data_IF_578320587132
#
_entry.id   IF_578320587132
#
_cell.length_a   1.000
_cell.length_b   1.000
_cell.length_c   1.000
_cell.angle_alpha   90.00
_cell.angle_beta   90.00
_cell.angle_gamma   90.00
#
_symmetry.space_group_name_H-M   'P 1'
#
loop_
_entity.id
_entity.type
_entity.pdbx_description
1 polymer ?
#
# COMPACT_ATOMS: atom_id res chain seq x y z
N UNK A 1 -57.25 64.91 16.31
CA UNK A 1 -57.14 65.15 15.24
C UNK A 1 -56.21 64.33 14.32
N UNK A 2 -56.25 63.52 12.92
CA UNK A 2 -55.90 63.15 12.14
C UNK A 2 -54.34 62.81 12.29
N UNK A 3 -53.40 61.97 11.33
CA UNK A 3 -53.87 60.98 10.32
C UNK A 3 -52.78 60.10 10.51
N UNK A 4 -53.07 58.81 9.62
CA UNK A 4 -51.84 57.83 9.19
C UNK A 4 -51.10 58.44 8.43
N UNK A 5 -49.82 57.75 7.83
CA UNK A 5 -49.21 57.76 6.44
C UNK A 5 -47.90 57.17 7.16
N UNK A 6 -47.95 55.44 7.07
CA UNK A 6 -47.21 54.26 5.53
C UNK A 6 -45.99 55.08 5.18
N UNK A 7 -44.70 54.25 4.85
CA UNK A 7 -43.86 54.18 4.10
C UNK A 7 -42.73 53.01 4.54
N UNK A 8 -43.60 52.23 3.95
CA UNK A 8 -42.57 50.73 3.50
C UNK A 8 -41.10 51.24 2.73
N UNK A 9 -40.37 50.27 3.17
CA UNK A 9 -39.32 50.13 1.74
C UNK A 9 -37.88 51.24 2.45
N UNK A 10 -36.58 50.25 3.04
CA UNK A 10 -35.72 50.05 2.26
C UNK A 10 -35.03 48.95 2.89
N UNK A 11 -34.79 48.21 1.69
CA UNK A 11 -32.94 47.55 2.06
C UNK A 11 -33.10 46.34 2.66
N UNK A 12 -34.16 44.96 1.91
CA UNK A 12 -33.12 43.49 1.81
C UNK A 12 -31.68 43.36 2.22
N UNK A 13 -30.45 43.75 3.19
CA UNK A 13 -29.27 43.18 2.66
C UNK A 13 -29.06 42.44 4.20
N UNK A 14 -29.35 41.75 4.75
CA UNK A 14 -29.02 41.15 5.97
C UNK A 14 -29.60 39.28 5.73
N UNK A 15 -28.59 38.90 4.56
CA UNK A 15 -28.50 37.21 4.55
C UNK A 15 -26.89 37.28 4.16
N UNK A 16 -26.15 36.84 4.71
CA UNK A 16 -24.75 35.86 4.77
C UNK A 16 -23.73 37.17 5.61
N UNK A 17 -23.98 37.24 6.84
CA UNK A 17 -22.72 37.19 7.91
C UNK A 17 -23.14 36.06 8.48
N UNK A 18 -22.88 34.52 8.50
CA UNK A 18 -21.63 34.14 8.66
C UNK A 18 -20.90 32.85 8.34
N UNK A 19 -21.59 32.50 7.00
CA UNK A 19 -21.47 31.25 6.32
C UNK A 19 -20.37 31.15 5.76
N UNK A 20 -19.90 32.12 5.40
CA UNK A 20 -18.36 32.12 4.33
C UNK A 20 -16.98 31.76 5.27
N UNK A 21 -17.22 30.89 5.43
CA UNK A 21 -16.58 29.65 6.15
C UNK A 21 -16.01 28.14 5.59
N UNK A 22 -17.25 28.36 4.66
CA UNK A 22 -16.87 26.97 4.10
C UNK A 22 -15.56 27.17 2.79
N UNK A 23 -14.39 26.43 3.31
CA UNK A 23 -13.71 25.66 2.09
C UNK A 23 -12.71 26.96 1.35
N UNK A 24 -11.74 27.25 2.15
CA UNK A 24 -10.77 27.31 1.73
C UNK A 24 -9.26 26.10 2.62
N UNK A 25 -10.44 24.88 2.94
CA UNK A 25 -9.35 23.64 2.86
C UNK A 25 -8.09 23.61 1.68
N UNK A 26 -7.09 24.52 1.33
CA UNK A 26 -6.59 24.30 0.60
C UNK A 26 -5.84 23.05 0.29
N UNK A 27 -5.92 22.70 -1.19
CA UNK A 27 -5.84 21.42 -1.38
C UNK A 27 -4.54 20.64 -1.48
N UNK A 28 -4.82 19.57 -0.43
CA UNK A 28 -3.57 18.75 0.62
C UNK A 28 -3.09 18.11 -0.99
N UNK A 29 -1.93 18.64 -1.33
CA UNK A 29 -0.63 18.57 -2.45
C UNK A 29 -1.20 16.95 -2.30
N UNK A 30 -2.01 16.11 -2.98
CA UNK A 30 -2.58 14.66 -3.08
C UNK A 30 -1.42 14.07 -4.14
N UNK A 31 0.05 13.70 -3.05
CA UNK A 31 0.80 13.11 -3.80
C UNK A 31 0.09 12.25 -5.11
N UNK A 32 1.03 12.36 -6.37
CA UNK A 32 0.40 11.47 -7.61
C UNK A 32 0.85 10.12 -7.14
N UNK A 33 -0.52 8.98 -7.68
CA UNK A 33 -0.75 7.90 -7.47
C UNK A 33 -0.68 6.83 -8.91
N UNK A 34 0.82 6.27 -9.17
CA UNK A 34 1.13 5.79 -10.31
C UNK A 34 1.03 4.06 -10.06
N UNK A 35 -0.24 3.85 -10.88
CA UNK A 35 -0.20 2.65 -10.95
C UNK A 35 1.53 2.09 -12.14
N UNK A 36 1.81 0.67 -11.55
CA UNK A 36 2.71 0.02 -12.08
C UNK A 36 2.52 -1.49 -12.75
N UNK A 37 2.89 -1.39 -13.17
CA UNK A 37 2.26 -3.06 -14.63
C UNK A 37 3.33 -4.00 -13.08
N UNK A 38 2.28 -5.12 -13.24
CA UNK A 38 2.89 -6.42 -12.45
C UNK A 38 3.96 -6.96 -12.73
N UNK A 39 4.59 -6.81 -13.95
CA UNK A 39 5.79 -7.30 -14.48
C UNK A 39 7.02 -6.29 -14.51
N UNK A 40 6.96 -5.43 -14.39
CA UNK A 40 7.88 -4.41 -14.06
C UNK A 40 9.22 -4.78 -13.53
N UNK A 41 10.36 -4.36 -13.93
CA UNK A 41 11.72 -4.70 -13.59
C UNK A 41 11.54 -4.16 -11.37
N UNK A 42 11.57 -3.32 -11.74
CA UNK A 42 11.32 -2.55 -10.13
C UNK A 42 10.79 -2.90 -9.51
N UNK A 43 9.69 -3.52 -9.40
CA UNK A 43 8.31 -4.39 -8.63
C UNK A 43 9.39 -6.02 -8.67
N UNK A 44 9.30 -6.24 -9.28
CA UNK A 44 10.26 -7.75 -9.14
C UNK A 44 11.81 -7.43 -8.35
N UNK A 45 12.33 -6.68 -8.36
CA UNK A 45 13.50 -6.29 -7.60
C UNK A 45 12.78 -6.33 -6.52
N UNK A 46 11.83 -5.90 -6.18
CA UNK A 46 11.36 -5.30 -5.09
C UNK A 46 11.08 -6.35 -4.39
N UNK A 47 10.14 -7.48 -4.64
CA UNK A 47 9.95 -8.57 -4.71
C UNK A 47 10.55 -9.64 -4.20
N UNK A 48 11.60 -9.68 -4.97
CA UNK A 48 12.43 -11.08 -4.86
C UNK A 48 13.10 -10.37 -3.76
N UNK A 49 13.77 -9.01 -3.20
CA UNK A 49 14.47 -8.76 -1.85
C UNK A 49 13.78 -8.96 -0.87
N UNK A 50 12.79 -8.91 -0.89
CA UNK A 50 11.24 -8.56 0.31
C UNK A 50 10.90 -10.43 0.78
N UNK A 51 10.76 -11.02 -0.46
CA UNK A 51 10.57 -12.74 -0.32
C UNK A 51 11.71 -13.33 0.31
N UNK A 52 13.02 -12.59 -0.24
CA UNK A 52 14.55 -13.28 0.65
C UNK A 52 14.41 -12.94 2.27
N UNK A 53 13.77 -12.02 2.85
CA UNK A 53 14.14 -11.50 4.04
C UNK A 53 12.74 -12.15 4.94
N UNK A 54 11.62 -12.37 3.80
CA UNK A 54 10.50 -13.43 4.62
C UNK A 54 10.78 -14.59 4.77
N UNK A 55 11.45 -15.43 3.88
CA UNK A 55 12.19 -16.82 4.39
C UNK A 55 13.14 -16.65 4.97
N UNK A 56 14.13 -15.68 5.00
CA UNK A 56 14.97 -16.01 5.75
C UNK A 56 14.30 -16.12 7.85
N UNK A 57 13.61 -14.77 7.61
CA UNK A 57 13.31 -14.48 8.67
C UNK A 57 11.95 -15.54 9.97
N UNK A 58 11.24 -16.02 8.78
CA UNK A 58 10.21 -17.07 9.09
C UNK A 58 10.70 -18.25 10.05
N UNK A 59 10.90 -18.53 11.44
CA UNK A 59 11.33 -19.28 12.41
C UNK A 59 10.34 -20.75 12.14
N UNK A 60 9.04 -20.27 12.07
CA UNK A 60 8.14 -21.25 12.68
C UNK A 60 8.14 -22.28 11.22
N UNK A 61 8.45 -21.60 10.07
CA UNK A 61 7.99 -22.67 8.75
C UNK A 61 9.21 -23.56 7.91
N UNK A 62 8.70 -25.00 8.18
CA UNK A 62 9.12 -25.53 7.67
C UNK A 62 9.83 -25.41 6.38
N UNK A 63 8.89 -25.13 5.61
CA UNK A 63 9.07 -24.63 3.97
C UNK A 63 9.22 -23.80 3.39
N UNK A 64 10.25 -23.55 2.26
CA UNK A 64 10.46 -21.97 1.61
C UNK A 64 9.09 -21.86 1.06
N UNK A 65 8.45 -20.36 0.66
CA UNK A 65 7.62 -19.55 -0.20
C UNK A 65 8.75 -19.39 -1.76
N UNK A 66 7.70 -19.17 -2.61
CA UNK A 66 8.16 -18.34 -3.78
C UNK A 66 7.16 -17.28 -3.95
N UNK A 67 7.25 -16.29 -4.97
CA UNK A 67 5.96 -15.33 -5.51
C UNK A 67 5.65 -16.67 -6.17
N UNK A 68 3.75 -16.19 -6.02
CA UNK A 68 2.94 -16.66 -7.02
C UNK A 68 2.30 -15.58 -7.52
N UNK A 69 1.67 -14.52 -7.48
CA UNK A 69 1.54 -14.00 -8.33
C UNK A 69 1.20 -12.12 -7.78
N UNK A 70 1.47 -11.30 -8.59
CA UNK A 70 1.47 -9.69 -8.18
C UNK A 70 -0.14 -9.46 -8.14
N UNK A 71 -0.69 -9.10 -7.31
CA UNK A 71 -2.16 -8.56 -7.47
C UNK A 71 -2.24 -6.94 -8.09
N UNK A 72 -1.59 -6.21 -6.56
CA UNK A 72 -1.35 -4.42 -7.63
C UNK A 72 -0.18 -4.12 -7.32
N UNK A 73 -0.06 -2.70 -7.47
CA UNK A 73 1.53 -2.61 -7.35
C UNK A 73 1.30 -0.93 -8.11
N UNK A 74 2.12 -0.49 -7.08
CA UNK A 74 1.75 1.29 -7.26
C UNK A 74 3.08 2.13 -6.43
N UNK A 75 3.30 3.11 -7.37
CA UNK A 75 4.02 4.05 -6.10
C UNK A 75 3.61 5.36 -6.05
N UNK A 76 4.28 6.25 -5.17
CA UNK A 76 3.81 7.54 -4.50
C UNK A 76 5.03 8.22 -4.42
N UNK A 77 5.09 9.49 -4.56
CA UNK A 77 6.18 10.54 -3.87
C UNK A 77 5.84 11.20 -2.90
N UNK A 78 6.73 10.88 -1.82
CA UNK A 78 6.69 11.80 -0.63
C UNK A 78 8.02 12.96 -0.78
N UNK A 79 7.65 13.80 0.07
CA UNK A 79 8.79 14.63 0.03
C UNK A 79 10.30 14.00 0.44
N UNK A 80 10.35 12.80 0.82
CA UNK A 80 11.70 12.29 1.29
C UNK A 80 12.00 11.18 0.82
N UNK A 81 10.92 10.05 0.11
CA UNK A 81 10.92 8.56 -0.21
C UNK A 81 9.73 9.08 -1.56
N UNK A 82 10.66 7.50 -2.20
CA UNK A 82 9.63 7.22 -3.12
C UNK A 82 9.27 5.84 -1.91
N UNK A 83 7.76 6.03 -2.16
CA UNK A 83 6.90 4.57 -1.74
C UNK A 83 6.54 4.01 -2.43
N UNK A 84 6.04 2.57 -2.62
CA UNK A 84 5.94 1.44 -3.05
C UNK A 84 4.81 0.30 -2.45
N UNK A 85 3.50 0.97 -2.50
CA UNK A 85 2.32 -0.09 -2.28
C UNK A 85 2.39 -1.09 -3.31
N UNK A 86 2.89 -2.56 -2.93
CA UNK A 86 2.85 -3.75 -3.44
C UNK A 86 1.76 -4.86 -3.15
N UNK A 87 0.59 -5.40 -3.43
CA UNK A 87 0.08 -6.45 -2.41
C UNK A 87 0.24 -7.82 -3.86
N UNK A 88 0.74 -9.04 -3.63
CA UNK A 88 1.28 -10.16 -4.07
C UNK A 88 0.73 -11.14 -3.30
N UNK A 89 1.17 -12.59 -4.27
CA UNK A 89 0.82 -13.91 -2.59
C UNK A 89 2.32 -14.42 -3.34
N UNK A 90 2.36 -15.03 -1.81
CA UNK A 90 3.52 -16.43 -1.95
C UNK A 90 2.88 -17.84 -1.87
N UNK A 91 3.36 -18.78 -2.31
CA UNK A 91 3.03 -20.22 -2.04
C UNK A 91 4.36 -21.10 -1.50
N UNK A 92 3.42 -21.82 -0.42
CA UNK A 92 4.91 -22.75 -0.03
C UNK A 92 5.95 -23.53 -1.24
N UNK A 93 6.71 -23.81 -1.05
CA UNK A 93 7.28 -24.83 -2.06
C UNK A 93 7.55 -26.39 -1.33
N UNK A 94 8.18 -27.31 -2.35
CA UNK A 94 8.83 -28.27 -1.85
C UNK A 94 9.99 -28.10 -1.18
N UNK A 95 10.68 -27.39 -1.08
CA UNK A 95 11.66 -27.05 -0.56
C UNK A 95 12.10 -27.15 1.10
N UNK A 96 12.20 -27.68 1.91
CA UNK A 96 12.46 -28.02 3.41
C UNK A 96 13.44 -26.66 3.62
N UNK A 97 13.25 -25.90 4.80
CA UNK A 97 14.62 -25.57 5.12
C UNK A 97 15.67 -25.68 5.69
N UNK A 98 15.42 -27.20 5.93
CA UNK A 98 16.59 -28.02 7.18
C UNK A 98 17.49 -28.66 6.27
N UNK A 99 17.11 -28.65 5.00
CA UNK A 99 17.48 -30.04 3.99
C UNK A 99 18.83 -28.54 2.72
N UNK A 100 18.16 -27.64 2.54
CA UNK A 100 18.44 -26.38 2.10
C UNK A 100 19.54 -25.29 2.50
N UNK A 101 20.28 -25.31 2.68
CA UNK A 101 21.25 -24.74 3.49
C UNK A 101 21.87 -23.40 2.64
N UNK A 102 21.68 -23.07 1.51
CA UNK A 102 21.93 -22.10 0.07
C UNK A 102 21.16 -21.67 -0.03
N UNK A 103 21.03 -19.98 -0.60
CA UNK A 103 20.29 -19.60 -1.67
C UNK A 103 20.39 -20.15 -3.20
N UNK A 104 21.29 -20.59 -3.69
CA UNK A 104 21.62 -21.01 -4.82
C UNK A 104 19.97 -22.03 -4.85
N UNK A 105 19.88 -22.81 -4.18
CA UNK A 105 19.09 -24.24 -3.98
C UNK A 105 17.66 -23.49 -4.09
N UNK A 106 17.63 -22.65 -3.31
CA UNK A 106 15.82 -21.80 -3.09
C UNK A 106 15.33 -21.36 -4.40
N UNK A 107 16.56 -21.33 -5.62
CA UNK A 107 15.90 -20.61 -7.26
C UNK A 107 15.75 -22.08 -7.35
N UNK A 108 15.50 -23.12 -7.46
CA UNK A 108 14.94 -24.70 -8.03
C UNK A 108 13.83 -24.73 -7.19
N UNK A 109 13.48 -24.65 -6.08
CA UNK A 109 12.20 -25.12 -5.56
C UNK A 109 11.04 -24.75 -6.29
N UNK A 110 9.91 -25.83 -6.26
CA UNK A 110 8.82 -25.76 -7.15
C UNK A 110 7.89 -25.67 -6.55
N UNK A 111 6.78 -24.68 -6.32
CA UNK A 111 5.73 -24.47 -5.59
C UNK A 111 5.13 -25.62 -5.38
N UNK A 112 4.70 -26.33 -4.45
CA UNK A 112 3.69 -27.36 -3.92
C UNK A 112 2.21 -26.97 -4.66
N UNK A 113 1.78 -27.65 -5.47
CA UNK A 113 0.35 -28.12 -6.02
C UNK A 113 -1.21 -27.44 -5.06
N UNK A 114 -0.69 -28.50 -3.46
CA UNK A 114 -1.10 -28.21 -2.24
C UNK A 114 -0.55 -27.02 -1.40
N UNK A 115 0.34 -26.35 -1.79
CA UNK A 115 1.32 -25.73 -0.73
C UNK A 115 -0.12 -24.60 -0.85
N UNK A 116 0.48 -24.17 1.34
CA UNK A 116 -0.02 -23.26 1.78
C UNK A 116 -0.03 -21.97 0.92
N UNK A 117 -0.98 -20.73 0.79
CA UNK A 117 -0.53 -19.29 -0.20
C UNK A 117 -1.03 -18.21 1.05
N UNK A 118 0.05 -16.94 0.75
CA UNK A 118 -0.46 -16.23 1.70
C UNK A 118 -0.16 -14.49 0.96
N UNK A 119 -0.90 -14.11 1.39
CA UNK A 119 -1.15 -12.98 0.61
C UNK A 119 -0.38 -11.67 1.28
N UNK A 120 0.32 -11.48 0.78
CA UNK A 120 0.65 -10.46 1.37
C UNK A 120 0.45 -8.85 0.89
N UNK A 121 0.46 -7.86 1.98
CA UNK A 121 0.42 -6.43 1.46
C UNK A 121 1.05 -5.63 2.00
N UNK A 122 2.54 -4.91 1.04
CA UNK A 122 3.52 -3.87 1.99
C UNK A 122 3.36 -2.50 1.07
N UNK A 123 4.14 -1.95 2.14
CA UNK A 123 4.67 -0.73 1.87
C UNK A 123 5.82 -0.27 1.50
N UNK A 124 7.01 -0.23 0.33
CA UNK A 124 8.46 -0.04 0.61
C UNK A 124 8.38 1.70 0.50
N UNK A 125 9.54 2.07 1.72
CA UNK A 125 10.10 3.30 1.29
C UNK A 125 11.45 3.09 0.81
N UNK A 126 11.43 3.96 0.25
CA UNK A 126 13.01 4.06 -0.68
C UNK A 126 13.70 6.06 -0.99
N UNK A 127 14.91 5.59 -0.60
CA UNK A 127 15.22 7.35 -0.64
C UNK A 127 16.41 6.25 -1.19
N UNK A 128 17.14 7.74 -2.45
CA UNK A 128 18.31 7.26 -3.04
C UNK A 128 18.78 5.90 -3.44
N UNK A 129 17.70 4.73 -3.78
CA UNK A 129 17.54 3.61 -4.13
C UNK A 129 18.15 2.56 -3.13
N UNK A 130 17.73 3.12 -2.03
CA UNK A 130 18.38 2.65 -0.32
C UNK A 130 16.50 1.83 -0.02
N UNK A 131 16.46 1.11 0.80
CA UNK A 131 15.12 0.71 1.29
C UNK A 131 15.20 1.30 2.98
N UNK A 132 14.67 2.07 2.90
CA UNK A 132 14.60 2.73 4.43
C UNK A 132 13.79 2.09 5.48
N UNK A 133 12.42 1.66 5.07
CA UNK A 133 11.93 0.52 6.14
C UNK A 133 10.80 0.03 4.80
N UNK A 134 10.38 -1.07 5.68
CA UNK A 134 9.42 -1.73 5.14
C UNK A 134 8.39 -2.23 6.57
N UNK A 135 6.92 -1.57 6.11
CA UNK A 135 6.20 -1.37 6.91
C UNK A 135 5.76 -3.29 7.86
N UNK A 136 5.96 -3.32 8.88
CA UNK A 136 6.14 -4.66 9.73
C UNK A 136 5.38 -5.49 10.15
N UNK A 137 3.73 -4.04 9.71
CA UNK A 137 2.22 -5.15 10.87
C UNK A 137 2.12 -6.47 9.84
N UNK A 138 2.28 -7.67 10.46
CA UNK A 138 1.71 -8.85 10.37
C UNK A 138 1.60 -8.96 8.40
N UNK A 139 1.81 -8.90 7.38
CA UNK A 139 1.42 -8.38 6.04
C UNK A 139 1.22 -9.42 5.36
N UNK A 140 1.64 -11.15 5.48
CA UNK A 140 1.50 -11.60 5.01
C UNK A 140 0.52 -12.91 5.66
N UNK A 141 -0.42 -13.26 5.53
CA UNK A 141 -1.97 -13.81 5.96
C UNK A 141 -2.58 -15.36 5.10
N UNK A 142 -3.02 -16.09 5.93
CA UNK A 142 -3.84 -17.37 4.98
C UNK A 142 -4.79 -16.85 4.01
N UNK A 143 -5.45 -15.59 4.83
CA UNK A 143 -6.30 -14.79 4.41
C UNK A 143 -6.39 -13.23 3.75
N UNK A 144 -7.39 -13.68 2.86
CA UNK A 144 -6.87 -11.78 1.86
C UNK A 144 -7.89 -10.83 2.90
N UNK A 145 -6.57 -10.25 3.95
CA UNK A 145 -7.53 -8.97 4.58
C UNK A 145 -8.41 -7.84 3.41
N UNK A 146 -9.67 -7.85 3.71
CA UNK A 146 -10.59 -7.44 2.50
C UNK A 146 -10.20 -5.88 3.82
N UNK A 147 -9.43 -4.97 3.62
CA UNK A 147 -9.69 -3.70 4.56
C UNK A 147 -10.23 -2.81 3.52
N UNK A 148 -12.20 -3.13 3.82
CA UNK A 148 -12.80 -1.70 3.58
C UNK A 148 -12.78 -0.80 3.98
#
# INVERSE_FOLDING_TARGET
>A
MHALAIAALHIVLFYCTSDCLLSKQGKKNMTAIIPLERNDTKVKKILGDALYRYNKNMEKNPYYFRLDSVQSARKRYSPSATIYDITYTIQETDCERKTVKTDKVQKKCQRKLDGRTLYCNYTFHYQNKFLLFEQYDLPCSENATTHS
#
